data_IF_321096177718
#
_entry.id   IF_321096177718
#
_cell.length_a   1.000
_cell.length_b   1.000
_cell.length_c   1.000
_cell.angle_alpha   90.00
_cell.angle_beta   90.00
_cell.angle_gamma   90.00
#
_symmetry.space_group_name_H-M   'P 1'
#
loop_
_entity.id
_entity.type
_entity.pdbx_description
1 polymer ?
#
# COMPACT_ATOMS: atom_id res chain seq x y z
N UNK A 1 3.42 -12.04 22.60
CA UNK A 1 4.29 -11.36 20.80
C UNK A 1 3.31 -10.14 20.64
N UNK A 2 4.16 -9.25 20.30
CA UNK A 2 3.35 -7.77 20.01
C UNK A 2 2.79 -7.79 18.37
N UNK A 3 1.78 -7.19 18.02
CA UNK A 3 0.98 -7.73 17.29
C UNK A 3 2.19 -6.93 15.76
N UNK A 4 2.06 -6.71 14.98
CA UNK A 4 2.83 -5.96 13.44
C UNK A 4 2.28 -4.80 13.78
N UNK A 5 0.95 -4.54 13.74
CA UNK A 5 0.10 -3.30 13.98
C UNK A 5 -1.10 -3.65 14.93
N UNK A 6 -1.58 -2.91 15.80
CA UNK A 6 -2.63 -2.56 16.20
C UNK A 6 -3.88 -1.90 15.44
N UNK A 7 -3.59 -1.02 14.43
CA UNK A 7 -4.50 0.13 13.86
C UNK A 7 -4.40 -0.47 12.25
N UNK A 8 -5.80 -0.58 11.81
CA UNK A 8 -5.77 -0.67 10.34
C UNK A 8 -6.87 0.46 9.62
N UNK A 9 -6.44 1.06 8.58
CA UNK A 9 -7.27 1.70 8.11
C UNK A 9 -7.05 1.59 6.35
N UNK A 10 -8.63 2.24 6.02
CA UNK A 10 -8.86 1.85 4.93
C UNK A 10 -8.75 3.15 4.00
N UNK A 11 -8.39 3.79 3.17
CA UNK A 11 -8.80 4.93 2.46
C UNK A 11 -9.60 4.82 1.31
N UNK A 12 -10.81 5.01 1.80
CA UNK A 12 -11.94 5.12 0.47
C UNK A 12 -12.80 6.32 0.45
N UNK A 13 -13.19 7.13 -0.99
CA UNK A 13 -13.54 8.05 -1.03
C UNK A 13 -15.27 7.57 -0.44
N UNK A 14 -15.73 9.18 -0.22
CA UNK A 14 -17.32 9.03 0.10
C UNK A 14 -18.40 8.75 -1.10
N UNK A 15 -17.98 9.22 -1.90
CA UNK A 15 -18.34 9.00 -3.42
C UNK A 15 -18.49 7.19 -3.85
N UNK A 16 -17.47 6.30 -3.12
CA UNK A 16 -17.45 5.33 -3.66
C UNK A 16 -17.95 4.05 -2.47
N UNK A 17 -18.95 3.80 -1.92
CA UNK A 17 -19.71 3.03 -1.18
C UNK A 17 -19.37 1.71 -2.27
N UNK A 18 -19.99 1.49 -2.86
CA UNK A 18 -19.42 0.32 -3.58
C UNK A 18 -18.11 -0.36 -2.88
N UNK A 19 -16.95 0.07 -3.02
CA UNK A 19 -16.11 -0.36 -3.05
C UNK A 19 -15.88 -0.58 -1.61
N UNK A 20 -16.48 -0.11 -0.73
CA UNK A 20 -16.15 -0.28 1.02
C UNK A 20 -16.90 -1.31 1.26
N UNK A 21 -18.35 -1.42 0.68
CA UNK A 21 -18.75 -3.12 0.63
C UNK A 21 -18.08 -4.16 0.23
N UNK A 22 -17.42 -3.83 -0.61
CA UNK A 22 -16.66 -4.77 -1.34
C UNK A 22 -15.55 -5.13 -0.37
N UNK A 23 -14.58 -4.50 0.12
CA UNK A 23 -13.10 -4.42 0.72
C UNK A 23 -13.95 -4.82 2.42
N UNK A 24 -14.89 -4.63 2.66
CA UNK A 24 -15.36 -5.10 3.49
C UNK A 24 -15.30 -6.79 3.81
N UNK A 25 -15.77 -7.10 2.88
CA UNK A 25 -16.21 -8.41 2.57
C UNK A 25 -14.45 -9.19 2.55
N UNK A 26 -13.61 -8.69 1.74
CA UNK A 26 -12.03 -9.22 2.05
C UNK A 26 -11.61 -9.42 3.00
N UNK A 27 -11.48 -7.91 3.94
CA UNK A 27 -11.15 -7.93 5.36
C UNK A 27 -11.72 -9.15 6.18
N UNK A 28 -12.77 -9.33 6.03
CA UNK A 28 -13.80 -10.48 7.09
C UNK A 28 -13.04 -11.69 6.63
N UNK A 29 -12.97 -11.84 5.47
CA UNK A 29 -12.37 -13.20 4.91
C UNK A 29 -10.92 -13.44 5.12
N UNK A 30 -9.91 -12.62 5.31
CA UNK A 30 -8.76 -12.40 6.14
C UNK A 30 -8.31 -12.43 7.19
N UNK A 31 -9.72 -11.89 8.14
CA UNK A 31 -9.67 -11.75 9.34
C UNK A 31 -9.07 -10.86 9.93
N UNK A 32 -8.94 -9.62 9.18
CA UNK A 32 -8.14 -8.02 9.21
C UNK A 32 -9.17 -7.20 9.54
N UNK A 33 -9.56 -6.68 10.81
CA UNK A 33 -10.59 -5.80 11.52
C UNK A 33 -9.78 -4.24 10.88
N UNK A 34 -10.18 -3.66 9.93
CA UNK A 34 -9.99 -2.26 9.42
C UNK A 34 -11.15 -1.24 9.85
N UNK A 35 -10.63 0.12 10.11
CA UNK A 35 -11.61 1.29 9.93
C UNK A 35 -11.42 1.88 8.66
N UNK A 36 -12.79 2.15 8.35
CA UNK A 36 -13.11 3.53 7.40
C UNK A 36 -12.08 4.49 7.18
N UNK A 37 -11.16 5.16 6.67
CA UNK A 37 -10.95 6.41 6.20
C UNK A 37 -11.35 7.28 5.50
N UNK A 38 -12.27 8.05 5.37
CA UNK A 38 -12.72 9.06 4.54
C UNK A 38 -11.41 9.60 3.27
N UNK A 39 -11.43 9.09 2.76
CA UNK A 39 -10.08 9.58 1.42
C UNK A 39 -10.22 11.02 1.33
N UNK A 40 -9.49 12.29 1.00
CA UNK A 40 -9.27 13.12 0.62
C UNK A 40 -9.31 13.17 -0.76
N UNK A 41 -10.52 14.07 -0.94
CA UNK A 41 -10.99 14.06 -2.74
C UNK A 41 -10.67 15.09 -3.21
N UNK A 42 -10.17 15.71 -4.64
CA UNK A 42 -9.88 17.14 -5.43
C UNK A 42 -10.91 18.13 -4.44
N UNK A 43 -11.64 17.71 -4.58
CA UNK A 43 -12.19 19.63 -3.92
C UNK A 43 -11.92 19.51 -2.59
N UNK A 44 -11.32 18.61 -2.12
CA UNK A 44 -11.05 19.08 -0.38
C UNK A 44 -9.70 19.36 -0.34
N UNK A 45 -9.08 19.48 -1.86
CA UNK A 45 -7.28 20.29 -2.10
C UNK A 45 -7.62 22.12 -2.35
N UNK A 46 -8.39 22.05 -2.68
CA UNK A 46 -8.49 23.63 -3.27
C UNK A 46 -7.44 24.63 -2.29
N UNK A 47 -7.29 24.61 -1.00
CA UNK A 47 -6.21 25.51 -0.37
C UNK A 47 -4.56 24.63 -0.33
N UNK A 48 -4.79 23.27 -1.01
CA UNK A 48 -3.21 23.10 -0.58
C UNK A 48 -3.37 22.44 -2.28
N UNK A 49 -3.04 23.26 -3.58
CA UNK A 49 -2.71 22.76 -4.61
C UNK A 49 -1.61 21.57 -4.33
N UNK A 50 -1.45 20.74 -5.91
CA UNK A 50 -0.41 20.03 -6.30
C UNK A 50 1.34 20.67 -6.58
N UNK A 51 1.79 20.40 -6.09
CA UNK A 51 3.48 20.98 -6.47
C UNK A 51 4.11 20.85 -7.95
N UNK A 52 4.43 22.06 -8.24
CA UNK A 52 5.27 22.06 -9.81
C UNK A 52 5.98 21.09 -10.26
N UNK A 53 6.28 20.27 -9.29
CA UNK A 53 7.33 19.17 -9.50
C UNK A 53 6.65 17.84 -9.64
N UNK A 54 5.52 17.64 -8.74
CA UNK A 54 4.50 16.70 -9.34
C UNK A 54 4.19 16.52 -10.57
N UNK A 55 3.71 17.92 -11.31
CA UNK A 55 3.25 18.58 -12.35
C UNK A 55 4.02 17.62 -13.38
N UNK A 56 5.35 18.27 -13.28
CA UNK A 56 6.80 17.99 -14.11
C UNK A 56 6.40 16.26 -14.16
N UNK A 57 6.71 16.29 -13.50
CA UNK A 57 7.12 13.95 -13.07
C UNK A 57 6.11 13.42 -13.56
N UNK A 58 4.86 13.78 -13.45
CA UNK A 58 3.35 13.13 -14.84
C UNK A 58 3.61 13.24 -15.50
N UNK A 59 3.80 14.88 -16.10
CA UNK A 59 3.95 15.22 -17.49
C UNK A 59 5.13 14.50 -18.25
N UNK A 60 6.33 14.36 -17.26
CA UNK A 60 7.21 13.46 -17.95
C UNK A 60 6.61 11.60 -18.38
N UNK A 61 6.29 11.07 -16.99
CA UNK A 61 6.24 10.22 -16.92
C UNK A 61 4.78 9.46 -17.62
N UNK A 62 4.10 9.90 -18.05
CA UNK A 62 2.32 9.86 -18.62
C UNK A 62 2.47 10.59 -20.05
N UNK A 63 2.88 12.07 -19.95
CA UNK A 63 3.18 12.94 -21.54
C UNK A 63 1.79 13.65 -21.02
N UNK A 64 1.40 14.69 -21.78
CA UNK A 64 0.17 15.74 -21.83
C UNK A 64 -0.86 15.32 -22.50
N UNK A 65 -2.20 15.09 -22.15
CA UNK A 65 -3.23 14.74 -22.56
C UNK A 65 -4.56 15.26 -21.57
N UNK A 66 -5.82 14.62 -22.17
CA UNK A 66 -7.10 15.60 -21.58
C UNK A 66 -7.16 14.82 -20.67
N UNK A 67 -6.65 14.12 -19.62
CA UNK A 67 -6.58 13.42 -18.39
C UNK A 67 -5.72 13.82 -17.28
N UNK A 68 -4.43 14.62 -17.89
CA UNK A 68 -3.46 15.22 -16.76
C UNK A 68 -3.51 15.50 -16.05
N UNK A 69 -4.69 16.71 -16.16
CA UNK A 69 -5.10 17.51 -14.55
C UNK A 69 -5.94 16.96 -13.81
N UNK A 70 -6.60 15.68 -14.07
CA UNK A 70 -7.62 15.07 -13.38
C UNK A 70 -6.63 14.43 -12.51
N UNK A 71 -5.20 13.30 -13.14
CA UNK A 71 -4.69 12.61 -12.62
C UNK A 71 -3.66 13.30 -11.96
N UNK A 72 -3.23 14.84 -12.32
CA UNK A 72 -2.26 15.19 -11.21
C UNK A 72 -2.99 15.68 -9.95
N UNK A 73 -4.53 16.09 -10.03
CA UNK A 73 -4.80 16.00 -8.87
C UNK A 73 -5.46 14.80 -7.78
N UNK A 74 -5.64 14.04 -8.62
CA UNK A 74 -6.19 12.70 -8.19
C UNK A 74 -4.83 12.06 -7.83
N UNK A 75 -3.95 12.46 -8.00
CA UNK A 75 -2.86 11.52 -7.10
C UNK A 75 -2.13 12.32 -6.32
N UNK A 76 -2.23 13.62 -6.10
CA UNK A 76 -2.07 14.48 -4.84
C UNK A 76 -2.96 13.88 -3.68
N UNK A 77 -4.53 14.11 -3.95
CA UNK A 77 -5.30 13.67 -3.03
C UNK A 77 -5.03 12.22 -2.93
N UNK A 78 -5.01 11.05 -3.25
CA UNK A 78 -4.16 10.12 -3.05
C UNK A 78 -2.87 9.88 -2.00
N UNK A 79 -2.00 10.73 -2.61
CA UNK A 79 -0.82 11.43 -1.59
C UNK A 79 -1.38 11.68 -0.37
N UNK A 80 -2.40 12.65 -0.24
CA UNK A 80 -3.03 13.33 0.98
C UNK A 80 -3.03 12.40 1.90
N UNK A 81 -3.94 11.76 1.11
CA UNK A 81 -5.04 10.72 1.90
C UNK A 81 -4.04 9.82 2.94
N UNK A 82 -3.11 8.96 2.21
CA UNK A 82 -2.16 8.48 3.27
C UNK A 82 -1.51 9.15 4.15
N UNK A 83 -1.18 10.10 3.43
CA UNK A 83 -0.60 11.04 4.65
C UNK A 83 -1.71 11.19 5.92
N UNK A 84 -2.73 11.54 5.80
CA UNK A 84 -3.92 12.19 6.67
C UNK A 84 -3.81 11.10 7.61
N UNK A 85 -4.38 9.43 7.59
CA UNK A 85 -4.04 8.49 7.87
C UNK A 85 -3.02 8.44 8.91
N UNK A 86 -1.35 8.78 8.40
CA UNK A 86 0.04 8.68 8.81
C UNK A 86 -0.03 10.16 10.20
N UNK A 87 -1.15 11.26 10.18
CA UNK A 87 -1.13 12.24 10.46
C UNK A 87 -1.71 11.84 11.96
N UNK A 88 -2.95 11.20 11.56
CA UNK A 88 -3.89 10.38 12.56
C UNK A 88 -2.81 9.67 13.62
N UNK A 89 -2.29 8.39 13.16
CA UNK A 89 -1.52 7.52 13.85
C UNK A 89 -0.88 8.54 14.55
N UNK A 90 -0.15 9.24 14.28
CA UNK A 90 1.13 9.98 14.71
C UNK A 90 0.65 10.96 16.31
N UNK A 91 -0.74 11.05 15.80
CA UNK A 91 -1.77 12.24 16.90
C UNK A 91 -2.25 11.40 17.80
N UNK A 92 -2.57 9.78 17.63
CA UNK A 92 -3.22 9.15 18.49
C UNK A 92 -2.17 8.39 18.99
N UNK A 93 -0.81 8.54 18.51
CA UNK A 93 0.31 7.57 19.28
C UNK A 93 0.48 6.20 19.21
N UNK A 94 -0.03 5.71 18.09
CA UNK A 94 0.11 4.72 17.23
C UNK A 94 1.51 4.15 17.26
N UNK A 95 1.75 2.77 17.42
CA UNK A 95 3.39 2.44 17.21
C UNK A 95 3.26 2.21 15.70
N UNK A 96 2.53 1.32 14.86
CA UNK A 96 2.35 1.71 13.75
C UNK A 96 0.91 1.40 13.22
N UNK A 97 0.77 1.49 12.31
CA UNK A 97 -0.52 1.29 11.25
C UNK A 97 -0.18 0.54 10.10
N UNK A 98 -1.29 -0.17 9.72
CA UNK A 98 -1.77 -0.74 8.58
C UNK A 98 -2.58 0.42 7.44
N UNK A 99 -2.02 0.61 6.47
CA UNK A 99 -2.81 1.46 5.72
C UNK A 99 -3.12 0.47 4.20
N UNK A 100 -4.10 0.74 3.95
CA UNK A 100 -4.98 -0.05 2.67
C UNK A 100 -5.65 0.70 1.71
N UNK A 101 -5.83 0.69 0.78
CA UNK A 101 -6.29 1.36 -0.45
C UNK A 101 -7.80 0.21 -0.20
N UNK A 102 -8.85 1.02 -0.93
CA UNK A 102 -10.33 0.20 -1.04
C UNK A 102 -10.30 -0.72 -2.16
N UNK A 103 -9.11 -0.80 -2.96
CA UNK A 103 -9.24 -1.88 -3.86
C UNK A 103 -8.50 -3.37 -3.61
N UNK A 104 -8.01 -3.39 -2.68
CA UNK A 104 -7.34 -4.33 -2.17
C UNK A 104 -8.36 -6.10 -2.35
N UNK A 105 -7.43 -6.41 -2.53
CA UNK A 105 -8.08 -8.43 -2.20
C UNK A 105 -7.15 -9.08 -1.77
N UNK A 106 -7.72 -9.53 -0.39
CA UNK A 106 -6.65 -10.61 -0.11
C UNK A 106 -6.87 -12.26 -0.33
N UNK A 107 -5.40 -12.82 -0.10
CA UNK A 107 -5.65 -14.34 -0.07
C UNK A 107 -6.34 -15.05 0.75
N UNK A 108 -6.91 -16.11 0.44
CA UNK A 108 -7.45 -17.15 1.30
C UNK A 108 -6.55 -17.43 2.63
N UNK A 109 -5.27 -17.53 2.30
CA UNK A 109 -4.33 -17.75 2.93
C UNK A 109 -3.55 -16.67 3.95
N UNK A 110 -4.06 -15.37 3.99
CA UNK A 110 -3.77 -14.33 4.83
C UNK A 110 -3.75 -14.31 6.16
N UNK A 111 -4.73 -15.18 6.89
CA UNK A 111 -4.05 -15.16 8.15
C UNK A 111 -2.85 -16.26 8.58
N UNK A 112 -2.87 -17.17 8.11
CA UNK A 112 -1.50 -18.44 7.95
C UNK A 112 -0.31 -17.61 7.48
N UNK A 113 -0.12 -16.44 6.75
CA UNK A 113 1.34 -15.62 6.50
C UNK A 113 1.05 -14.70 7.46
N UNK A 114 0.56 -13.98 7.54
CA UNK A 114 0.26 -13.06 8.76
C UNK A 114 1.11 -13.20 10.26
N UNK A 115 0.32 -14.60 10.17
CA UNK A 115 0.93 -14.96 11.86
C UNK A 115 2.36 -15.88 11.83
N UNK A 116 2.98 -16.28 10.75
CA UNK A 116 4.65 -16.54 10.41
C UNK A 116 4.94 -15.47 10.53
N UNK A 117 4.45 -14.18 9.43
CA UNK A 117 5.20 -13.35 9.45
C UNK A 117 5.75 -12.27 10.75
N UNK A 118 4.42 -12.13 11.41
CA UNK A 118 4.52 -11.66 12.97
C UNK A 118 5.74 -12.33 13.49
N UNK A 119 5.97 -13.58 13.63
CA UNK A 119 7.08 -14.42 14.77
C UNK A 119 8.34 -14.04 13.71
N UNK A 120 8.12 -13.91 12.42
CA UNK A 120 9.57 -13.79 12.10
C UNK A 120 10.11 -12.20 12.14
N UNK A 121 9.40 -11.18 11.66
CA UNK A 121 9.65 -10.06 11.83
C UNK A 121 10.09 -9.25 13.33
N UNK A 122 9.36 -10.21 14.19
CA UNK A 122 9.71 -9.94 15.76
C UNK A 122 11.34 -10.04 15.99
N UNK A 123 12.14 -10.36 14.96
CA UNK A 123 13.68 -10.77 15.26
C UNK A 123 14.08 -9.96 14.02
N UNK A 124 13.60 -8.92 14.01
CA UNK A 124 14.04 -8.19 12.67
C UNK A 124 13.93 -6.70 13.27
N UNK A 125 14.97 -5.96 12.85
CA UNK A 125 14.87 -4.30 12.81
C UNK A 125 13.97 -3.89 11.38
N UNK A 126 12.95 -3.55 11.40
CA UNK A 126 12.01 -2.90 10.74
C UNK A 126 11.40 -1.56 10.51
N UNK A 127 10.91 -1.07 9.68
CA UNK A 127 10.42 0.09 9.57
C UNK A 127 8.94 0.52 9.11
N UNK A 128 9.35 -0.74 7.72
CA UNK A 128 8.00 -0.51 7.20
C UNK A 128 7.88 -2.01 6.08
N UNK A 129 6.55 -2.39 6.31
CA UNK A 129 6.41 -3.96 5.72
C UNK A 129 5.16 -4.03 4.54
N UNK A 130 5.29 -4.21 3.42
CA UNK A 130 4.70 -4.83 1.96
C UNK A 130 4.05 -5.28 2.25
N UNK A 131 2.63 -5.63 2.35
CA UNK A 131 1.66 -7.04 2.30
C UNK A 131 1.15 -7.26 0.89
N UNK A 132 1.48 -6.05 -0.31
CA UNK A 132 1.38 -6.09 -1.65
C UNK A 132 2.30 -4.85 -1.93
N UNK A 133 2.54 -5.68 -2.90
CA UNK A 133 3.47 -4.74 -3.64
C UNK A 133 4.04 -4.76 -5.39
N UNK A 134 4.56 -4.07 -6.02
CA UNK A 134 5.37 -4.72 -6.67
C UNK A 134 6.59 -4.45 -7.01
N UNK A 135 7.50 -5.15 -7.06
CA UNK A 135 8.85 -5.18 -6.96
C UNK A 135 9.50 -4.60 -7.77
N UNK A 136 10.68 -3.73 -7.97
CA UNK A 136 10.70 -2.76 -9.46
C UNK A 136 12.71 -3.55 -9.66
N UNK A 137 13.04 -3.47 -10.91
CA UNK A 137 14.10 -3.57 -11.02
C UNK A 137 15.34 -2.98 -11.26
N UNK A 138 16.01 -3.42 -10.20
CA UNK A 138 17.45 -2.52 -10.11
C UNK A 138 17.17 -2.71 -8.43
N UNK A 139 16.47 -2.78 -7.55
CA UNK A 139 16.27 -2.91 -6.03
C UNK A 139 16.79 -3.91 -5.69
N UNK A 140 17.42 -4.23 -4.50
CA UNK A 140 17.47 -5.18 -3.58
C UNK A 140 16.10 -6.17 -3.31
N UNK A 141 16.10 -7.66 -3.44
CA UNK A 141 15.15 -8.19 -2.91
C UNK A 141 15.96 -9.34 -2.52
N UNK A 142 16.08 -9.42 -0.79
CA UNK A 142 17.07 -10.74 -0.44
C UNK A 142 16.11 -11.31 0.69
N UNK A 143 16.06 -12.37 0.39
CA UNK A 143 14.89 -13.29 1.37
C UNK A 143 15.88 -13.12 2.75
N UNK A 144 14.91 -12.98 3.34
CA UNK A 144 15.75 -12.85 5.11
C UNK A 144 14.86 -13.72 6.07
N UNK A 145 13.58 -14.37 5.40
CA UNK A 145 12.81 -15.87 6.01
C UNK A 145 12.34 -16.50 4.99
N UNK A 146 11.00 -17.33 6.04
CA UNK A 146 10.86 -18.24 4.75
C UNK A 146 9.44 -17.30 4.39
N UNK A 147 8.82 -16.01 4.89
CA UNK A 147 8.06 -15.07 4.57
C UNK A 147 8.04 -13.47 4.37
N UNK A 148 9.46 -13.59 4.46
CA UNK A 148 9.68 -12.05 4.30
C UNK A 148 11.11 -11.98 3.57
N UNK A 149 11.42 -11.26 2.53
CA UNK A 149 12.59 -10.45 2.00
C UNK A 149 12.59 -8.94 2.25
N UNK A 150 13.84 -8.56 2.04
CA UNK A 150 14.59 -7.46 2.43
C UNK A 150 14.41 -6.67 1.34
N UNK A 151 13.86 -5.53 0.81
CA UNK A 151 13.44 -4.69 0.11
C UNK A 151 13.61 -3.50 -0.07
N UNK A 152 14.27 -2.59 -0.88
CA UNK A 152 14.27 -1.27 -0.84
C UNK A 152 14.13 -0.57 -2.46
N UNK A 153 13.13 -1.05 -3.06
CA UNK A 153 12.49 -0.86 -4.15
C UNK A 153 10.79 -1.29 -4.47
N UNK A 154 9.84 -0.94 -4.24
CA UNK A 154 8.26 -1.48 -4.51
C UNK A 154 7.36 -0.28 -4.79
N UNK A 155 6.66 -0.50 -5.59
CA UNK A 155 5.92 0.09 -5.92
C UNK A 155 4.49 -0.12 -5.78
N UNK A 156 3.23 0.66 -6.22
CA UNK A 156 1.82 -0.14 -5.51
C UNK A 156 1.76 0.26 -3.91
N UNK A 157 1.38 0.89 -3.37
CA UNK A 157 1.09 1.52 -1.69
C UNK A 157 -0.24 1.31 -1.32
N UNK A 158 -0.67 -0.09 -2.48
CA UNK A 158 -2.30 -0.25 -1.88
C UNK A 158 -1.96 -0.86 -0.73
N UNK A 159 -1.02 -1.31 0.06
CA UNK A 159 -1.53 -2.41 1.41
C UNK A 159 0.30 -2.60 2.06
N UNK A 160 0.02 -1.84 3.04
CA UNK A 160 1.58 -1.41 4.19
C UNK A 160 0.79 -1.26 5.43
N UNK A 161 2.25 -2.15 6.21
CA UNK A 161 2.22 -1.18 7.50
C UNK A 161 3.64 -0.13 8.07
N UNK A 162 3.41 1.00 8.75
CA UNK A 162 4.33 1.69 8.57
C UNK A 162 4.36 2.16 10.52
N UNK A 163 5.55 2.70 10.59
CA UNK A 163 6.19 2.03 12.28
C UNK A 163 6.06 3.83 12.41
N UNK A 164 6.19 4.05 13.75
CA UNK A 164 6.02 5.51 14.57
C UNK A 164 7.00 5.76 13.83
N UNK A 165 8.29 5.70 13.98
CA UNK A 165 9.69 5.82 13.61
C UNK A 165 9.92 6.37 12.24
N UNK A 166 9.20 6.33 11.47
CA UNK A 166 9.01 6.85 9.82
C UNK A 166 7.74 7.83 9.84
N UNK A 167 6.78 7.96 10.88
CA UNK A 167 5.75 9.34 10.98
C UNK A 167 6.07 10.54 9.99
N UNK A 168 6.75 11.30 11.17
CA UNK A 168 7.48 12.34 10.93
C UNK A 168 7.97 12.43 9.46
N UNK A 169 8.99 11.63 9.47
CA UNK A 169 9.53 11.83 8.31
C UNK A 169 9.32 11.58 7.00
N UNK A 170 8.01 10.95 7.01
CA UNK A 170 6.96 10.74 5.65
C UNK A 170 6.21 12.03 6.01
N UNK A 171 5.64 12.53 6.74
CA UNK A 171 5.30 14.02 6.68
C UNK A 171 5.56 14.87 5.99
N UNK A 172 7.05 15.37 6.45
CA UNK A 172 7.84 16.58 6.00
C UNK A 172 7.98 15.65 4.33
N UNK A 173 9.31 14.68 4.35
CA UNK A 173 9.40 15.05 3.34
C UNK A 173 8.78 14.29 1.60
N UNK A 174 7.31 13.43 1.95
CA UNK A 174 6.62 13.38 0.82
C UNK A 174 6.16 14.19 0.48
N UNK A 175 5.47 15.56 0.70
CA UNK A 175 4.96 16.13 0.05
C UNK A 175 5.59 17.11 -0.76
N UNK A 176 6.98 17.36 -0.32
CA UNK A 176 7.97 18.07 -1.51
C UNK A 176 8.64 17.35 -2.52
N UNK A 177 8.36 15.96 -2.39
CA UNK A 177 8.81 14.90 -3.06
C UNK A 177 8.94 15.29 -4.61
N UNK A 178 7.89 15.40 -4.52
CA UNK A 178 7.39 16.13 -6.04
C UNK A 178 7.01 14.45 -6.71
N UNK A 179 6.75 13.65 -6.08
CA UNK A 179 6.62 12.36 -6.41
C UNK A 179 5.22 11.78 -5.74
N UNK A 180 4.26 10.78 -6.80
CA UNK A 180 3.46 10.35 -5.96
C UNK A 180 3.61 9.60 -5.00
N UNK A 181 2.81 8.95 -3.66
CA UNK A 181 3.40 8.50 -2.25
C UNK A 181 4.36 7.23 -2.78
N UNK A 182 3.56 6.20 -3.66
CA UNK A 182 4.75 4.92 -4.14
C UNK A 182 5.73 5.23 -5.13
N UNK A 183 5.84 6.29 -5.72
CA UNK A 183 7.26 6.24 -6.28
C UNK A 183 8.30 7.18 -5.32
N UNK A 184 8.07 8.24 -3.95
CA UNK A 184 8.38 8.02 -3.20
C UNK A 184 8.63 7.32 -2.24
N UNK A 185 7.82 6.74 -1.92
CA UNK A 185 8.73 5.29 -1.00
C UNK A 185 9.36 4.60 -1.93
N UNK A 186 9.22 4.26 -2.82
CA UNK A 186 10.32 3.47 -3.95
C UNK A 186 12.01 3.87 -3.99
N UNK A 187 11.90 5.52 -4.37
CA UNK A 187 12.64 6.36 -4.65
C UNK A 187 13.63 6.68 -3.70
N UNK A 188 13.22 7.34 -2.59
CA UNK A 188 13.78 8.30 -1.46
C UNK A 188 13.44 7.73 -0.41
N UNK A 189 12.29 6.82 -0.09
CA UNK A 189 12.41 6.41 1.38
C UNK A 189 13.10 4.94 2.15
N UNK A 190 12.44 3.87 0.53
CA UNK A 190 13.11 2.59 1.05
C UNK A 190 14.97 2.55 0.68
N UNK A 191 15.32 3.32 -0.15
CA UNK A 191 16.74 2.91 0.21
C UNK A 191 17.65 2.80 1.39
N UNK A 192 16.64 3.96 2.32
CA UNK A 192 17.33 4.09 3.35
C UNK A 192 16.98 3.47 4.56
N UNK A 193 16.14 2.41 4.71
CA UNK A 193 14.80 1.75 5.59
C UNK A 193 14.99 0.38 5.57
N UNK A 194 14.94 -0.18 6.80
CA UNK A 194 14.37 -1.57 6.68
C UNK A 194 13.07 -1.89 6.36
N UNK A 195 13.15 -1.79 5.24
CA UNK A 195 11.72 -2.12 4.22
C UNK A 195 11.48 -4.06 3.99
N UNK A 196 10.53 -4.37 4.22
CA UNK A 196 9.95 -5.86 3.96
C UNK A 196 8.72 -5.95 3.21
N UNK A 197 9.18 -6.94 2.42
CA UNK A 197 7.91 -7.42 1.54
C UNK A 197 7.37 -8.77 1.82
N UNK A 198 5.99 -8.75 2.04
CA UNK A 198 5.95 -10.52 2.99
C UNK A 198 5.66 -11.53 1.33
N UNK A 199 6.17 -12.49 1.67
CA UNK A 199 6.13 -13.82 0.79
C UNK A 199 5.46 -14.89 1.49
N UNK A 200 4.30 -15.68 0.37
CA UNK A 200 3.74 -15.09 -0.76
C UNK A 200 3.02 -14.10 -0.25
N UNK A 201 3.04 -13.40 -1.58
CA UNK A 201 1.81 -11.71 -1.60
C UNK A 201 0.40 -12.14 -0.86
N UNK A 202 -0.01 -11.30 -0.16
CA UNK A 202 -0.79 -11.58 0.68
C UNK A 202 -2.32 -10.74 0.27
N UNK A 203 -1.94 -9.75 -0.61
CA UNK A 203 -2.93 -8.75 -1.02
C UNK A 203 -2.46 -8.16 -2.80
N UNK A 204 -3.28 -7.81 -3.13
CA UNK A 204 -3.41 -7.11 -4.31
C UNK A 204 -4.48 -6.61 -4.75
N UNK A 205 -3.96 -5.30 -5.63
CA UNK A 205 -4.34 -4.25 -6.30
C UNK A 205 -5.54 -5.18 -7.20
N UNK A 206 -6.80 -4.79 -7.15
CA UNK A 206 -8.07 -5.55 -8.33
C UNK A 206 -7.93 -4.34 -9.38
N UNK A 207 -8.30 -5.42 -10.48
CA UNK A 207 -7.25 -5.36 -11.95
C UNK A 207 -8.98 -4.42 -12.96
N UNK A 208 -10.18 -5.41 -12.39
CA UNK A 208 -11.23 -5.16 -13.08
C UNK A 208 -11.79 -3.51 -12.86
N UNK A 209 -11.66 -2.71 -12.05
CA UNK A 209 -12.50 -1.76 -11.69
C UNK A 209 -11.73 -0.46 -12.31
N UNK A 210 -12.42 0.77 -12.87
CA UNK A 210 -11.45 1.65 -13.31
C UNK A 210 -10.76 2.35 -11.96
N UNK A 211 -9.78 2.83 -12.43
CA UNK A 211 -8.74 3.61 -11.12
C UNK A 211 -9.80 4.97 -11.45
N UNK A 212 -9.93 5.62 -10.38
CA UNK A 212 -10.37 6.85 -10.30
C UNK A 212 -9.27 7.65 -10.41
N UNK A 213 -7.97 7.25 -10.38
CA UNK A 213 -6.49 8.10 -10.89
C UNK A 213 -6.30 7.42 -12.06
N UNK A 214 -6.08 6.79 -12.64
CA UNK A 214 -5.85 6.57 -14.02
C UNK A 214 -6.93 6.22 -14.92
N UNK A 215 -7.87 5.89 -14.68
CA UNK A 215 -9.15 5.99 -15.34
C UNK A 215 -8.79 5.11 -16.73
N UNK A 216 -8.28 3.74 -16.43
CA UNK A 216 -8.19 2.89 -17.37
C UNK A 216 -7.92 1.22 -16.48
N UNK A 217 -8.98 0.81 -16.93
CA UNK A 217 -9.22 -1.21 -16.58
C UNK A 217 -8.04 -1.24 -16.82
N UNK A 218 -7.76 -2.11 -15.95
CA UNK A 218 -6.23 -2.83 -15.86
C UNK A 218 -6.74 -4.24 -16.14
N UNK A 219 -6.06 -5.33 -17.32
CA UNK A 219 -6.35 -6.28 -17.79
C UNK A 219 -5.53 -7.40 -16.95
N UNK A 220 -6.46 -8.79 -16.65
CA UNK A 220 -4.96 -9.63 -15.51
C UNK A 220 -4.43 -10.32 -16.75
N UNK A 221 -2.99 -10.43 -16.34
CA UNK A 221 -2.55 -11.29 -17.08
C UNK A 221 -1.88 -12.50 -16.49
N UNK A 222 -2.36 -13.76 -17.44
CA UNK A 222 -2.21 -15.24 -16.88
C UNK A 222 -0.53 -15.40 -16.60
N UNK A 223 -0.28 -15.85 -15.76
CA UNK A 223 1.12 -16.16 -14.97
C UNK A 223 0.99 -17.54 -14.50
N UNK A 224 1.42 -18.87 -15.35
CA UNK A 224 1.77 -20.05 -14.56
C UNK A 224 2.34 -20.46 -13.27
N UNK A 225 3.62 -19.33 -13.41
CA UNK A 225 4.50 -19.51 -11.90
C UNK A 225 3.75 -18.85 -10.70
N UNK A 226 2.76 -17.57 -11.08
CA UNK A 226 1.81 -17.26 -10.32
C UNK A 226 0.73 -18.31 -9.63
N UNK A 227 0.37 -19.17 -10.33
CA UNK A 227 -0.97 -19.62 -10.00
C UNK A 227 -0.53 -21.16 -9.13
N UNK A 228 0.91 -21.17 -9.35
CA UNK A 228 1.72 -22.51 -9.39
C UNK A 228 1.97 -22.10 -7.05
N UNK A 229 2.54 -20.93 -7.35
CA UNK A 229 2.46 -20.39 -6.41
C UNK A 229 2.20 -20.00 -5.05
N UNK A 230 0.87 -19.59 -5.52
CA UNK A 230 -0.64 -19.94 -5.01
C UNK A 230 -0.96 -20.95 -4.69
N UNK A 231 -0.99 -21.78 -5.21
CA UNK A 231 -1.38 -23.02 -5.04
C UNK A 231 -0.74 -23.83 -3.58
N UNK A 232 0.51 -23.32 -3.98
CA UNK A 232 1.03 -24.12 -3.04
C UNK A 232 1.27 -23.22 -1.78
N UNK A 233 0.83 -21.80 -1.34
CA UNK A 233 0.72 -21.25 -0.50
C UNK A 233 -1.14 -22.02 0.40
N UNK A 234 -1.41 -22.17 -0.68
CA UNK A 234 -2.64 -22.94 -0.30
C UNK A 234 -3.05 -23.76 0.88
N UNK A 235 -1.62 -24.85 -0.21
CA UNK A 235 -1.39 -26.54 0.66
C UNK A 235 -0.62 -25.59 1.88
N UNK A 236 0.46 -24.55 2.12
CA UNK A 236 1.01 -24.41 3.07
C UNK A 236 0.61 -23.93 4.42
N UNK A 237 -0.35 -22.81 3.66
CA UNK A 237 -1.39 -21.66 4.89
C UNK A 237 -2.61 -21.98 5.17
N UNK A 238 -3.44 -22.85 4.06
CA UNK A 238 -4.78 -22.42 4.37
C UNK A 238 -5.66 -23.82 5.31
N UNK A 239 -4.34 -24.71 6.30
CA UNK A 239 -5.03 -25.57 6.84
C UNK A 239 -4.93 -24.98 8.15
N UNK A 240 -4.57 -23.63 8.66
CA UNK A 240 -4.86 -23.42 9.75
C UNK A 240 -5.65 -21.93 10.09
N UNK A 241 -7.24 -22.74 9.83
CA UNK A 241 -8.32 -21.85 11.11
C UNK A 241 -8.62 -23.07 11.77
#
# INVERSE_FOLDING_TARGET
MKPIFEHACVINLDSRPDRWEQIQVNLKQANLPAQRFAAINIQGLQDNPPPQALRDFLLQADGDGPKAEHKLWATWACLNSHLAVIRQAQREHWDSVLILEDDCVFQPYTPGVLKRVSEQIATQAWDLLYLGGTLKKGGLHQKTSSNLYRVNRVRLAHAYVVRATLYERILQEAPESGLPIDWYYSERLLPSINAYLVDPLITYQRYADLSDIEQVERKPKLKSRKLFRHWLALLRYGRSF
#
